data_IF_298448653916
#
_entry.id   IF_298448653916
#
_cell.length_a   1.000
_cell.length_b   1.000
_cell.length_c   1.000
_cell.angle_alpha   90.00
_cell.angle_beta   90.00
_cell.angle_gamma   90.00
#
_symmetry.space_group_name_H-M   'P 1'
#
loop_
_entity.id
_entity.type
_entity.pdbx_description
1 polymer ?
#
# COMPACT_ATOMS: atom_id res chain seq x y z
N UNK A 1 36.33 24.32 58.27
CA UNK A 1 36.90 23.95 56.99
C UNK A 1 37.65 22.42 57.05
N UNK A 2 37.29 21.54 55.68
CA UNK A 2 36.66 21.87 54.68
C UNK A 2 35.90 20.48 54.33
N UNK A 3 34.77 20.56 53.88
CA UNK A 3 33.97 19.93 53.04
C UNK A 3 33.90 18.20 52.44
N UNK A 4 33.09 17.52 52.40
CA UNK A 4 32.75 16.37 52.02
C UNK A 4 32.03 16.51 50.13
N UNK A 5 33.08 15.53 49.77
CA UNK A 5 32.36 15.52 48.52
C UNK A 5 31.83 14.00 48.12
N UNK A 6 30.44 13.73 48.48
CA UNK A 6 30.50 12.70 48.08
C UNK A 6 29.37 12.61 46.69
N UNK A 7 30.45 12.14 45.77
CA UNK A 7 29.74 12.04 43.94
C UNK A 7 28.55 10.85 44.10
N UNK A 8 27.72 11.95 43.66
CA UNK A 8 26.31 11.36 43.45
C UNK A 8 26.74 10.57 42.02
N UNK A 9 25.86 9.37 41.90
CA UNK A 9 26.44 9.00 40.33
C UNK A 9 25.09 9.77 39.84
N UNK A 10 25.25 10.85 38.80
CA UNK A 10 24.30 11.06 37.62
C UNK A 10 23.44 10.23 36.90
N UNK A 11 21.95 10.22 36.38
CA UNK A 11 21.27 9.58 36.71
C UNK A 11 21.75 9.25 35.09
N UNK A 12 21.24 7.89 34.97
CA UNK A 12 20.99 7.33 33.57
C UNK A 12 20.28 8.39 32.97
N UNK A 13 20.84 8.80 31.42
CA UNK A 13 20.13 9.37 30.47
C UNK A 13 19.09 8.23 30.10
N UNK A 14 17.83 8.85 30.24
CA UNK A 14 17.03 7.86 29.33
C UNK A 14 16.79 8.85 27.70
N UNK A 15 17.51 7.61 26.88
CA UNK A 15 16.85 8.12 25.60
C UNK A 15 15.77 8.28 25.49
N UNK A 16 14.82 9.27 25.37
CA UNK A 16 13.50 9.12 25.03
C UNK A 16 13.19 9.10 23.71
N UNK A 17 13.12 7.71 23.16
CA UNK A 17 12.47 7.10 21.90
C UNK A 17 11.77 8.28 21.57
N UNK A 18 12.25 9.13 20.27
CA UNK A 18 11.37 9.72 19.45
C UNK A 18 10.10 8.92 19.16
N UNK A 19 9.00 9.41 20.48
CA UNK A 19 7.92 8.73 19.88
C UNK A 19 7.35 9.51 18.52
N UNK A 20 7.47 9.32 17.55
CA UNK A 20 6.49 9.64 16.46
C UNK A 20 5.43 9.64 16.53
N UNK A 21 4.84 10.60 16.83
CA UNK A 21 3.25 10.38 17.01
C UNK A 21 2.52 10.15 15.50
N UNK A 22 2.36 8.81 15.43
CA UNK A 22 1.75 8.02 14.31
C UNK A 22 0.29 8.73 14.69
N UNK A 23 -0.50 9.93 14.40
CA UNK A 23 -1.25 10.01 14.29
C UNK A 23 -2.07 8.78 13.74
N UNK A 24 -2.78 8.19 14.46
CA UNK A 24 -3.75 6.90 13.78
C UNK A 24 -4.22 7.88 12.66
N UNK A 25 -4.27 7.03 11.62
CA UNK A 25 -4.76 7.15 10.28
C UNK A 25 -6.52 7.15 9.86
N UNK A 26 -6.81 8.46 10.39
CA UNK A 26 -7.78 8.63 10.08
C UNK A 26 -8.97 7.76 9.25
N UNK A 27 -8.70 7.98 8.46
CA UNK A 27 -9.00 6.84 7.26
C UNK A 27 -9.85 5.47 7.97
N UNK A 28 -8.88 4.46 8.88
CA UNK A 28 -9.49 3.87 9.66
C UNK A 28 -10.09 3.86 10.53
N UNK A 29 -10.17 5.05 11.19
CA UNK A 29 -11.32 4.88 12.43
C UNK A 29 -12.73 4.42 12.23
N UNK A 30 -13.40 4.08 12.76
CA UNK A 30 -14.88 3.45 12.60
C UNK A 30 -14.87 3.06 11.22
N UNK A 31 -13.98 2.56 10.62
CA UNK A 31 -14.00 1.25 9.46
C UNK A 31 -14.65 0.19 9.37
N UNK A 32 -15.38 -0.13 8.77
CA UNK A 32 -15.97 -1.87 9.11
C UNK A 32 -15.91 -2.43 8.08
N UNK A 33 -15.14 -1.96 6.73
CA UNK A 33 -14.95 -2.66 5.83
C UNK A 33 -13.65 -1.92 4.91
N UNK A 34 -12.75 -2.66 4.19
CA UNK A 34 -12.24 -2.22 3.27
C UNK A 34 -12.52 -2.47 1.47
N UNK A 35 -12.74 -1.56 1.55
CA UNK A 35 -13.14 -1.42 -0.29
C UNK A 35 -11.53 -1.57 -1.15
N UNK A 36 -11.61 -2.05 -2.04
CA UNK A 36 -10.69 -2.11 -3.27
C UNK A 36 -10.85 -1.43 -4.18
N UNK A 37 -10.99 -0.43 -4.65
CA UNK A 37 -10.75 0.26 -6.29
C UNK A 37 -9.65 0.22 -6.68
N UNK A 38 -9.59 -0.54 -8.07
CA UNK A 38 -8.49 -0.64 -8.72
C UNK A 38 -8.38 -0.06 -9.83
N UNK A 39 -7.39 0.63 -10.48
CA UNK A 39 -7.38 1.31 -11.67
C UNK A 39 -6.13 0.75 -12.19
N UNK A 40 -6.24 -0.36 -13.26
CA UNK A 40 -5.12 -0.53 -14.07
C UNK A 40 -5.36 -0.16 -15.60
N UNK A 41 -4.34 0.67 -16.39
CA UNK A 41 -4.48 0.91 -17.77
C UNK A 41 -3.45 0.58 -18.13
N UNK A 42 -4.12 -0.98 -18.81
CA UNK A 42 -2.53 -2.13 -19.70
C UNK A 42 -2.67 -1.26 -20.94
N UNK A 43 -1.61 -0.84 -21.51
CA UNK A 43 -1.79 -0.35 -22.51
C UNK A 43 -1.39 -0.97 -23.84
N UNK A 44 -2.38 -1.29 -25.20
CA UNK A 44 -2.08 -2.12 -25.94
C UNK A 44 -2.69 -3.84 -25.95
N UNK A 45 -2.53 -4.15 -24.04
CA UNK A 45 -2.51 -5.39 -24.48
C UNK A 45 -4.42 -6.28 -24.68
N UNK A 46 -3.84 -6.60 -25.77
CA UNK A 46 -4.87 -8.09 -26.34
C UNK A 46 -6.07 -8.71 -25.03
N UNK A 47 -5.27 -8.66 -24.09
CA UNK A 47 -6.20 -9.48 -22.99
C UNK A 47 -6.52 -8.10 -21.96
N UNK A 48 -6.57 -6.96 -22.44
CA UNK A 48 -6.58 -6.28 -21.09
C UNK A 48 -7.48 -6.29 -19.75
N UNK A 49 -9.05 -6.83 -19.98
CA UNK A 49 -10.15 -6.97 -19.25
C UNK A 49 -9.50 -7.91 -18.74
N UNK A 50 -9.26 -9.03 -18.85
CA UNK A 50 -8.60 -10.58 -17.90
C UNK A 50 -7.41 -9.91 -16.91
N UNK A 51 -6.38 -9.36 -17.64
CA UNK A 51 -5.41 -8.84 -16.75
C UNK A 51 -6.08 -8.10 -16.03
N UNK A 52 -6.40 -6.71 -15.86
CA UNK A 52 -6.93 -5.70 -14.82
C UNK A 52 -7.60 -6.84 -13.86
N UNK A 53 -8.56 -7.42 -14.42
CA UNK A 53 -9.25 -8.39 -13.30
C UNK A 53 -8.27 -9.24 -12.60
N UNK A 54 -7.41 -10.13 -13.14
CA UNK A 54 -6.31 -10.82 -12.75
C UNK A 54 -5.54 -9.93 -11.61
N UNK A 55 -5.14 -8.78 -11.99
CA UNK A 55 -4.70 -8.48 -11.21
C UNK A 55 -5.30 -7.36 -10.09
N UNK A 56 -6.37 -7.02 -10.06
CA UNK A 56 -7.80 -6.43 -9.06
C UNK A 56 -7.67 -7.16 -8.09
N UNK A 57 -8.03 -9.12 -8.35
CA UNK A 57 -8.20 -9.77 -7.48
C UNK A 57 -7.36 -10.45 -6.92
N UNK A 58 -6.04 -10.14 -7.30
CA UNK A 58 -5.01 -10.59 -6.51
C UNK A 58 -4.38 -9.38 -5.70
N UNK A 59 -4.49 -8.07 -6.03
CA UNK A 59 -4.28 -6.74 -4.81
C UNK A 59 -5.46 -7.05 -3.44
N UNK A 60 -6.44 -7.67 -4.18
CA UNK A 60 -7.50 -7.86 -3.32
C UNK A 60 -7.53 -9.07 -2.31
N UNK A 61 -6.64 -9.94 -3.19
CA UNK A 61 -6.99 -11.14 -1.89
C UNK A 61 -5.76 -11.01 -0.76
N UNK A 62 -4.27 -10.10 -1.49
CA UNK A 62 -3.42 -9.54 -0.34
C UNK A 62 -3.43 -8.70 0.36
N UNK A 63 -4.64 -7.90 0.08
CA UNK A 63 -5.31 -6.84 1.29
C UNK A 63 -5.82 -7.60 2.30
N UNK A 64 -7.07 -8.95 1.69
CA UNK A 64 -7.42 -9.76 2.62
C UNK A 64 -6.80 -10.42 3.58
N UNK A 65 -5.59 -10.68 2.97
CA UNK A 65 -4.22 -11.68 4.46
C UNK A 65 -4.18 -11.40 5.41
N UNK A 66 -5.32 -11.44 6.45
CA UNK A 66 -5.18 -11.43 7.95
C UNK A 66 -6.02 -10.01 8.06
N UNK A 67 -6.80 -9.45 7.50
CA UNK A 67 -7.22 -8.38 7.41
C UNK A 67 -8.76 -8.86 8.73
N UNK A 68 -8.57 -7.87 9.81
CA UNK A 68 -9.25 -7.44 11.13
C UNK A 68 -10.95 -7.72 10.40
N UNK A 69 -11.18 -6.82 9.09
CA UNK A 69 -12.06 -6.14 8.55
C UNK A 69 -12.97 -6.49 6.85
N UNK A 70 -13.86 -7.13 6.48
CA UNK A 70 -14.08 -7.71 5.65
C UNK A 70 -13.39 -6.88 4.35
N UNK A 71 -12.88 -7.62 3.07
CA UNK A 71 -12.25 -7.13 1.88
C UNK A 71 -12.96 -7.34 0.70
N UNK A 72 -13.61 -6.31 0.22
CA UNK A 72 -14.35 -6.40 -0.96
C UNK A 72 -13.92 -5.70 -2.36
N UNK A 73 -13.96 -6.03 -3.55
CA UNK A 73 -13.37 -4.78 -4.24
C UNK A 73 -15.05 -4.01 -4.91
N UNK A 74 -14.51 -3.02 -5.02
CA UNK A 74 -15.14 -1.51 -5.15
C UNK A 74 -15.11 -1.63 -6.57
N UNK A 75 -16.40 -1.45 -7.75
CA UNK A 75 -16.40 -1.13 -9.25
C UNK A 75 -16.65 0.23 -9.21
N UNK A 76 -15.99 0.65 -10.63
CA UNK A 76 -15.91 2.58 -10.81
C UNK A 76 -17.60 2.64 -10.61
N UNK A 77 -17.76 3.59 -9.57
CA UNK A 77 -19.13 4.15 -9.18
C UNK A 77 -20.22 3.41 -8.41
N UNK A 78 -19.36 2.21 -7.53
CA UNK A 78 -19.73 1.59 -6.45
C UNK A 78 -20.49 2.91 -5.17
N UNK A 79 -21.26 2.55 -4.76
CA UNK A 79 -21.72 3.73 -3.36
C UNK A 79 -20.73 3.36 -2.42
N UNK A 80 -20.10 1.98 -2.17
CA UNK A 80 -19.40 1.76 -1.04
C UNK A 80 -18.12 2.92 -0.88
N UNK A 81 -17.59 3.33 -2.66
CA UNK A 81 -16.99 4.23 -2.63
C UNK A 81 -16.67 5.40 -1.86
N UNK A 82 -18.24 6.16 -1.01
CA UNK A 82 -19.05 7.09 -0.46
C UNK A 82 -19.39 6.66 1.16
N UNK A 83 -19.31 5.33 1.34
CA UNK A 83 -20.05 5.03 2.36
C UNK A 83 -18.65 5.18 3.46
N UNK A 84 -19.46 5.56 4.76
CA UNK A 84 -18.98 6.27 5.77
C UNK A 84 -18.42 5.61 6.57
N UNK A 85 -18.18 4.01 6.85
CA UNK A 85 -17.91 2.35 7.37
C UNK A 85 -17.48 2.20 6.20
N UNK A 86 -16.30 2.53 5.28
CA UNK A 86 -15.90 1.76 4.28
C UNK A 86 -14.32 2.99 4.35
N UNK A 87 -12.99 2.55 4.39
CA UNK A 87 -12.29 2.65 4.14
C UNK A 87 -12.05 1.93 2.51
N UNK A 88 -11.53 2.88 1.57
CA UNK A 88 -11.10 2.30 0.13
C UNK A 88 -9.61 2.25 0.08
N UNK A 89 -8.98 1.25 -0.49
CA UNK A 89 -7.85 1.05 -0.78
C UNK A 89 -7.61 0.98 -2.26
N UNK A 90 -7.03 2.35 -2.87
CA UNK A 90 -7.22 2.59 -4.34
C UNK A 90 -5.55 2.26 -4.66
N UNK A 91 -5.79 1.36 -5.81
CA UNK A 91 -4.55 0.64 -6.57
C UNK A 91 -4.61 1.47 -7.89
N UNK A 92 -3.42 1.52 -8.13
CA UNK A 92 -3.21 2.54 -9.67
C UNK A 92 -2.64 1.81 -10.25
N UNK A 93 -2.39 1.48 -11.26
CA UNK A 93 -1.23 1.01 -11.98
C UNK A 93 -1.07 1.21 -13.77
N UNK A 94 -0.09 1.27 -14.36
CA UNK A 94 0.19 1.31 -15.73
C UNK A 94 1.29 0.49 -15.97
N UNK A 95 0.77 -0.34 -17.54
CA UNK A 95 1.33 -0.92 -17.70
C UNK A 95 2.16 -0.55 -19.14
N UNK A 96 3.45 -0.05 -19.12
CA UNK A 96 3.94 0.61 -19.88
C UNK A 96 4.81 -0.46 -21.33
N UNK A 97 4.13 -0.34 -22.67
CA UNK A 97 4.91 -1.71 -23.21
C UNK A 97 6.18 -0.53 -23.94
N UNK A 98 7.61 -0.87 -24.06
CA UNK A 98 8.68 -0.49 -24.75
C UNK A 98 8.02 -0.77 -25.81
N UNK A 99 8.06 0.52 -27.27
CA UNK A 99 7.51 0.21 -28.26
C UNK A 99 8.88 -0.30 -29.94
N UNK A 100 8.37 -0.63 -31.02
CA UNK A 100 9.50 -1.31 -31.44
C UNK A 100 10.33 -0.59 -32.05
N UNK A 101 10.70 0.16 -31.13
CA UNK A 101 12.03 1.42 -31.97
C UNK A 101 13.26 1.35 -31.38
N UNK A 102 13.02 0.54 -30.13
CA UNK A 102 14.56 0.56 -29.94
C UNK A 102 15.52 -0.22 -29.73
N UNK A 103 16.21 -0.03 -30.67
CA UNK A 103 17.26 -0.68 -31.27
C UNK A 103 18.41 -0.98 -30.49
N UNK A 104 18.27 -1.89 -29.99
CA UNK A 104 19.40 -2.21 -28.77
C UNK A 104 18.92 -2.57 -27.61
N UNK A 105 18.27 -2.38 -26.61
CA UNK A 105 17.57 -2.44 -25.39
C UNK A 105 17.43 -3.80 -25.15
N UNK A 106 17.31 -4.95 -24.40
CA UNK A 106 16.31 -5.97 -24.50
C UNK A 106 15.05 -5.27 -23.42
N UNK A 107 14.38 -4.59 -24.62
CA UNK A 107 13.12 -4.06 -24.28
C UNK A 107 12.02 -4.86 -23.83
N UNK A 108 11.75 -4.34 -21.99
CA UNK A 108 10.67 -5.11 -21.56
C UNK A 108 9.86 -4.25 -21.21
N UNK A 109 8.80 -4.76 -20.65
CA UNK A 109 6.79 -4.13 -20.25
C UNK A 109 7.73 -3.64 -18.80
N UNK A 110 6.77 -2.30 -18.34
CA UNK A 110 7.64 -2.15 -17.24
C UNK A 110 5.87 -1.79 -16.30
N UNK A 111 5.55 -2.44 -15.67
CA UNK A 111 4.10 -2.25 -14.61
C UNK A 111 4.48 -1.19 -13.41
N UNK A 112 4.14 0.12 -13.65
CA UNK A 112 4.19 0.75 -12.63
C UNK A 112 2.89 1.38 -11.47
N UNK A 113 2.81 1.02 -10.61
CA UNK A 113 1.64 1.45 -9.33
C UNK A 113 1.68 2.11 -8.13
N UNK A 114 0.57 2.49 -7.05
CA UNK A 114 0.89 3.12 -6.58
C UNK A 114 -0.41 2.71 -5.69
N UNK A 115 -0.49 2.50 -3.95
CA UNK A 115 -1.24 2.30 -3.28
C UNK A 115 -1.46 3.71 -2.34
N UNK A 116 -3.03 3.75 -2.10
CA UNK A 116 -3.45 5.21 -1.17
C UNK A 116 -4.72 4.54 -0.50
N UNK A 117 -4.61 5.00 0.67
CA UNK A 117 -6.29 4.74 1.18
C UNK A 117 -7.03 6.15 1.32
N UNK A 118 -8.34 6.16 1.32
CA UNK A 118 -8.76 7.19 1.59
C UNK A 118 -10.60 6.82 1.98
N UNK A 119 -11.10 7.57 2.72
CA UNK A 119 -12.30 7.40 3.37
C UNK A 119 -12.97 8.78 3.20
N UNK A 120 -14.00 8.21 2.63
CA UNK A 120 -14.79 10.23 2.37
C UNK A 120 -15.41 11.07 3.63
N UNK A 121 -15.52 9.83 4.48
CA UNK A 121 -15.62 10.63 5.96
C UNK A 121 -14.57 11.47 7.21
N UNK A 122 -13.27 11.10 6.15
CA UNK A 122 -12.03 11.09 7.34
C UNK A 122 -12.07 12.57 6.81
N UNK A 123 -11.22 14.05 7.71
CA UNK A 123 -10.64 14.37 7.45
C UNK A 123 -9.35 14.13 6.35
N UNK A 124 -9.06 15.31 5.74
CA UNK A 124 -7.94 14.80 4.70
C UNK A 124 -6.39 15.30 5.17
N UNK A 125 -5.77 14.07 5.47
CA UNK A 125 -5.08 13.83 6.43
C UNK A 125 -4.01 12.92 5.56
N UNK A 126 -4.17 11.85 4.70
CA UNK A 126 -3.40 11.33 3.93
C UNK A 126 -2.99 11.79 2.58
N UNK A 127 -2.36 12.47 1.93
CA UNK A 127 -1.69 12.82 1.11
C UNK A 127 -0.83 11.93 0.67
N UNK A 128 -0.31 10.72 1.35
CA UNK A 128 0.65 10.16 1.72
C UNK A 128 0.03 8.75 1.32
N UNK A 129 0.26 7.93 0.24
CA UNK A 129 -0.15 6.63 0.41
C UNK A 129 1.84 5.87 0.39
N UNK A 130 1.15 4.60 0.17
CA UNK A 130 2.65 4.01 -0.22
C UNK A 130 3.46 4.72 -1.21
N UNK A 131 4.80 4.45 -1.14
CA UNK A 131 5.55 5.16 -2.46
C UNK A 131 5.39 4.02 -3.21
N UNK A 132 4.90 4.98 -4.93
CA UNK A 132 5.11 4.40 -5.90
C UNK A 132 5.90 3.27 -6.96
N UNK A 133 5.71 1.90 -6.59
CA UNK A 133 7.05 0.85 -7.49
C UNK A 133 6.80 1.15 -8.83
N UNK A 134 7.98 0.32 -9.46
CA UNK A 134 8.09 0.03 -10.65
C UNK A 134 8.88 -1.26 -10.64
N UNK A 135 8.15 -2.28 -11.55
CA UNK A 135 8.62 -3.46 -11.75
C UNK A 135 8.55 -3.94 -13.15
N UNK A 136 9.14 -5.31 -13.40
CA UNK A 136 8.51 -5.97 -14.84
C UNK A 136 7.11 -6.26 -14.72
N UNK A 137 6.23 -6.56 -15.42
CA UNK A 137 4.94 -7.05 -15.48
C UNK A 137 4.93 -8.73 -14.99
N UNK A 138 3.91 -9.33 -14.19
CA UNK A 138 3.77 -10.87 -14.07
C UNK A 138 3.89 -11.15 -15.65
N UNK A 139 4.70 -12.65 -15.66
CA UNK A 139 4.47 -13.54 -16.67
C UNK A 139 3.13 -13.98 -17.30
N UNK A 140 2.39 -13.57 -18.55
CA UNK A 140 0.71 -14.04 -18.58
C UNK A 140 0.94 -15.49 -18.66
N UNK A 141 0.02 -16.08 -18.01
CA UNK A 141 -0.24 -17.80 -18.03
C UNK A 141 0.74 -18.36 -16.71
N UNK A 142 1.21 -18.13 -16.04
CA UNK A 142 1.95 -18.70 -14.36
C UNK A 142 1.16 -17.66 -13.48
N UNK A 143 1.29 -17.94 -12.39
CA UNK A 143 0.75 -17.46 -11.21
C UNK A 143 1.42 -16.37 -11.06
N UNK A 144 0.60 -14.78 -10.48
CA UNK A 144 0.84 -13.77 -10.86
C UNK A 144 2.71 -13.74 -9.93
N UNK A 145 3.75 -13.44 -10.16
CA UNK A 145 5.46 -13.48 -10.23
C UNK A 145 5.26 -13.36 -8.59
N UNK A 146 6.14 -13.87 -8.00
CA UNK A 146 6.65 -13.56 -6.38
C UNK A 146 7.29 -12.37 -6.25
N UNK A 147 7.55 -11.94 -7.08
CA UNK A 147 7.97 -10.62 -7.15
C UNK A 147 6.90 -9.50 -7.33
N UNK A 148 5.97 -9.30 -7.66
CA UNK A 148 4.91 -8.86 -7.78
C UNK A 148 3.78 -8.96 -6.84
N UNK A 149 3.48 -9.94 -6.07
CA UNK A 149 3.20 -10.53 -4.38
C UNK A 149 4.07 -9.36 -3.29
N UNK A 150 5.63 -9.68 -3.74
CA UNK A 150 6.26 -8.75 -2.58
C UNK A 150 6.38 -7.32 -2.57
N UNK A 151 6.12 -6.90 -4.10
CA UNK A 151 6.02 -5.23 -3.98
C UNK A 151 4.56 -5.35 -3.60
N UNK A 152 3.78 -5.35 -4.04
CA UNK A 152 2.66 -5.43 -3.29
C UNK A 152 1.92 -5.13 -1.94
N UNK A 153 2.92 -6.33 -1.21
CA UNK A 153 2.75 -6.75 0.23
C UNK A 153 3.64 -5.45 0.63
N UNK A 154 4.46 -5.01 0.28
CA UNK A 154 5.60 -4.08 0.47
C UNK A 154 4.89 -2.67 0.58
N UNK A 155 4.02 -2.52 -0.35
CA UNK A 155 3.13 -1.41 -0.53
C UNK A 155 2.02 -1.77 0.97
N UNK A 156 1.28 -2.44 0.77
CA UNK A 156 0.21 -3.08 1.70
C UNK A 156 1.00 -2.55 3.46
N UNK A 157 2.33 -3.57 3.41
CA UNK A 157 2.43 -2.96 5.16
C UNK A 157 2.91 -1.72 5.45
N UNK A 158 3.27 -0.88 4.64
CA UNK A 158 2.98 0.37 4.61
C UNK A 158 1.45 1.47 4.61
N UNK A 159 0.97 0.28 4.03
CA UNK A 159 -0.56 1.89 3.64
C UNK A 159 -1.58 0.46 5.01
N UNK A 160 -1.65 -0.47 5.11
CA UNK A 160 -2.60 -1.12 6.64
C UNK A 160 -2.05 -1.31 7.72
N UNK A 161 -2.81 -0.84 8.73
CA UNK A 161 -2.54 -0.79 9.93
C UNK A 161 -2.14 -2.12 10.82
N UNK A 162 -2.76 -3.13 10.08
CA UNK A 162 -2.15 -4.66 10.66
C UNK A 162 -1.33 -5.22 10.29
N UNK A 163 -1.00 -4.60 9.12
CA UNK A 163 0.11 -5.30 8.42
C UNK A 163 1.55 -4.24 8.55
N UNK A 164 1.61 -3.16 9.34
CA UNK A 164 2.51 -2.23 10.00
C UNK A 164 2.53 -2.94 11.62
N UNK A 165 3.53 -4.53 11.42
CA UNK A 165 4.06 -4.66 13.29
C UNK A 165 4.90 -3.69 13.70
N UNK A 166 4.51 -3.54 14.95
CA UNK A 166 5.82 -2.96 15.64
C UNK A 166 6.70 -3.71 15.89
N UNK A 167 8.01 -3.90 15.46
CA UNK A 167 9.08 -5.30 15.80
C UNK A 167 9.16 -5.26 17.11
N UNK A 168 9.56 -6.15 17.89
CA UNK A 168 9.37 -6.38 19.05
C UNK A 168 10.56 -6.23 19.57
#
# INVERSE_FOLDING_TARGET
>A
MAWACALSPIGVMICGGVATASTPALAWDGARRLGVQCLVDPDRAPDRRRLQAALCDRVRALAADKAPIPVVLLAPGDPGLIAADTAVLLFHANIQSEGPQSLGSRGGSLLVFSLRVFRATAAPSELFGAAPRAMAPPAFGADPSSQFDAAVNAALAETLPWRSRPAP
#
